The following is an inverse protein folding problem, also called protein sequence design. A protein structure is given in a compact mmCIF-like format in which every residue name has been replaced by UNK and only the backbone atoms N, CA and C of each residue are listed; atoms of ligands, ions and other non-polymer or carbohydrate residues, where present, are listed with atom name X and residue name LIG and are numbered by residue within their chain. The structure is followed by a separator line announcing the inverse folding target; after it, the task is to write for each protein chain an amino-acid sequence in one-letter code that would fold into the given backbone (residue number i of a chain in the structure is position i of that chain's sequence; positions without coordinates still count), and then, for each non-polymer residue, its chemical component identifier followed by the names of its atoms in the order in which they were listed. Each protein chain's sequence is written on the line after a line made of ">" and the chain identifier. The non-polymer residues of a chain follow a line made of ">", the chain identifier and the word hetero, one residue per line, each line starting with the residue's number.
data_IF_186756606042
#
_entry.id   IF_186756606042
#
_cell.length_a   1.000
_cell.length_b   1.000
_cell.length_c   1.000
_cell.angle_alpha   90.00
_cell.angle_beta   90.00
_cell.angle_gamma   90.00
#
_symmetry.space_group_name_H-M   'P 1'
#
loop_
_entity.id
_entity.type
_entity.pdbx_description
1 polymer ?
#
# COMPACT_ATOMS: atom_id res chain seq x y z
N UNK A 1 -53.05 16.74 4.86
CA UNK A 1 -52.47 15.91 4.50
C UNK A 1 -50.72 15.92 3.67
N UNK A 2 -50.51 17.26 3.54
CA UNK A 2 -49.28 17.74 2.83
C UNK A 2 -47.94 17.94 3.88
N UNK A 3 -48.24 18.40 5.03
CA UNK A 3 -47.44 19.38 5.53
C UNK A 3 -46.14 17.89 6.64
N UNK A 4 -46.79 16.64 6.52
CA UNK A 4 -45.46 15.78 7.02
C UNK A 4 -44.76 15.34 5.96
N UNK A 5 -44.70 15.65 4.56
CA UNK A 5 -43.59 15.27 3.70
C UNK A 5 -42.77 16.33 3.56
N UNK A 6 -42.41 17.21 4.02
CA UNK A 6 -40.82 18.65 4.21
C UNK A 6 -40.32 18.12 5.35
N UNK A 7 -41.05 17.29 6.19
CA UNK A 7 -39.92 17.45 7.59
C UNK A 7 -38.96 16.03 7.38
N UNK A 8 -39.10 15.20 6.49
CA UNK A 8 -38.39 14.18 6.44
C UNK A 8 -37.00 14.41 5.30
N UNK A 9 -37.31 15.05 4.40
CA UNK A 9 -36.04 15.84 3.95
C UNK A 9 -35.08 16.77 4.49
N UNK A 10 -35.16 17.06 5.53
CA UNK A 10 -33.81 17.67 6.35
C UNK A 10 -33.13 16.44 6.97
N UNK A 11 -32.44 16.14 5.99
CA UNK A 11 -31.28 14.98 5.91
C UNK A 11 -30.45 15.22 6.39
N UNK A 12 -29.94 16.39 7.40
CA UNK A 12 -28.63 16.96 7.68
C UNK A 12 -27.63 16.68 6.46
N UNK A 13 -27.37 17.46 6.02
CA UNK A 13 -25.54 16.99 4.67
C UNK A 13 -25.19 17.16 6.22
N UNK A 14 -24.68 15.75 7.07
CA UNK A 14 -23.37 15.75 7.70
C UNK A 14 -22.64 15.50 7.07
N UNK A 15 -21.47 16.35 7.40
CA UNK A 15 -20.51 16.09 6.10
C UNK A 15 -20.03 14.75 6.34
N UNK A 16 -19.62 13.89 4.90
CA UNK A 16 -19.46 12.33 5.96
C UNK A 16 -18.07 12.04 5.99
N UNK A 17 -17.13 13.35 5.73
CA UNK A 17 -16.04 13.12 6.21
C UNK A 17 -15.60 13.42 7.96
N UNK A 18 -16.56 14.08 8.39
CA UNK A 18 -16.66 14.39 10.03
C UNK A 18 -16.89 13.09 11.00
N UNK A 19 -17.79 12.43 9.80
CA UNK A 19 -18.22 11.19 10.87
C UNK A 19 -17.27 9.91 11.22
N UNK A 20 -15.79 9.92 10.15
CA UNK A 20 -15.38 8.65 10.20
C UNK A 20 -14.59 9.31 11.55
N UNK A 21 -13.64 8.05 11.84
CA UNK A 21 -12.24 8.38 13.13
C UNK A 21 -11.22 9.12 12.16
N UNK A 22 -10.61 10.06 13.16
CA UNK A 22 -9.26 10.69 12.54
C UNK A 22 -8.35 9.52 11.90
N UNK A 23 -7.72 8.12 12.47
CA UNK A 23 -7.37 7.22 11.93
C UNK A 23 -7.50 6.74 10.73
N UNK A 24 -8.78 6.76 10.14
CA UNK A 24 -8.96 6.42 9.17
C UNK A 24 -8.08 7.09 7.76
N UNK A 25 -8.13 8.33 7.92
CA UNK A 25 -7.47 9.79 6.98
C UNK A 25 -5.92 9.29 7.17
N UNK A 26 -5.02 9.30 8.60
CA UNK A 26 -4.03 8.61 8.40
C UNK A 26 -3.74 7.20 7.39
N UNK A 27 -4.39 6.06 7.75
CA UNK A 27 -4.56 5.00 6.78
C UNK A 27 -4.61 5.05 5.53
N UNK A 28 -5.99 5.99 5.23
CA UNK A 28 -5.73 6.08 3.51
C UNK A 28 -4.58 6.69 2.79
N UNK A 29 -4.21 7.96 3.84
CA UNK A 29 -3.19 8.46 3.08
C UNK A 29 -1.61 7.19 3.09
N UNK A 30 -1.42 6.53 4.30
CA UNK A 30 -0.55 5.81 3.91
C UNK A 30 -0.42 4.75 3.04
N UNK A 31 -1.96 3.91 2.62
CA UNK A 31 -2.13 2.81 1.69
C UNK A 31 -1.97 3.94 0.81
N UNK A 32 -2.90 5.20 0.07
CA UNK A 32 -2.13 5.91 -1.23
C UNK A 32 -0.84 5.90 -1.26
N UNK A 33 -0.14 5.89 -0.36
CA UNK A 33 1.44 6.56 -0.78
C UNK A 33 2.34 4.96 -1.24
N UNK A 34 1.50 4.22 -0.09
CA UNK A 34 2.44 2.59 -0.37
C UNK A 34 1.57 1.90 -1.67
N UNK A 35 0.54 1.97 -2.60
CA UNK A 35 0.39 1.85 -3.37
C UNK A 35 0.97 2.61 -4.64
N UNK A 36 0.81 3.59 -4.96
CA UNK A 36 1.51 4.63 -5.39
C UNK A 36 2.84 4.44 -5.62
N UNK A 37 3.65 4.22 -4.70
CA UNK A 37 5.48 3.24 -4.17
C UNK A 37 5.43 2.14 -5.07
N UNK A 38 4.13 1.56 -4.20
CA UNK A 38 4.35 -0.13 -5.40
C UNK A 38 4.26 -0.16 -6.14
N UNK A 39 3.21 0.44 -7.23
CA UNK A 39 2.78 0.54 -8.93
C UNK A 39 3.51 0.89 -9.70
N UNK A 40 4.29 2.29 -8.94
CA UNK A 40 5.26 2.76 -9.80
C UNK A 40 6.46 2.36 -9.79
N UNK A 41 7.01 1.60 -8.97
CA UNK A 41 8.09 1.10 -8.53
C UNK A 41 8.14 -0.20 -9.92
N UNK A 42 6.95 -1.33 -10.03
CA UNK A 42 6.62 -2.00 -10.84
C UNK A 42 6.76 -1.75 -12.10
N UNK A 43 5.93 -0.74 -12.85
CA UNK A 43 6.05 0.10 -14.03
C UNK A 43 7.15 0.23 -14.47
N UNK A 44 8.21 0.79 -13.48
CA UNK A 44 9.60 1.29 -13.38
C UNK A 44 10.65 -0.26 -13.72
N UNK A 45 10.42 -1.33 -13.11
CA UNK A 45 10.95 -2.29 -12.79
C UNK A 45 11.76 -3.12 -13.97
N UNK A 46 10.89 -3.78 -14.46
CA UNK A 46 11.05 -4.52 -15.98
C UNK A 46 11.96 -3.57 -16.87
N UNK A 47 11.65 -2.31 -16.86
CA UNK A 47 12.40 -1.24 -17.57
C UNK A 47 13.44 -1.25 -17.33
N UNK A 48 13.90 -1.27 -16.19
CA UNK A 48 14.83 -0.64 -15.88
C UNK A 48 15.83 -1.90 -15.95
N UNK A 49 15.31 -3.37 -15.67
CA UNK A 49 15.95 -4.02 -15.44
C UNK A 49 16.70 -5.37 -17.25
N UNK A 50 16.23 -4.77 -17.92
CA UNK A 50 15.88 -4.78 -19.78
C UNK A 50 16.96 -3.27 -20.35
N UNK A 51 16.81 -1.88 -19.86
CA UNK A 51 17.57 -1.10 -20.55
C UNK A 51 18.97 -1.50 -20.19
N UNK A 52 19.83 -0.85 -21.53
CA UNK A 52 21.53 -1.29 -21.67
C UNK A 52 22.03 -0.46 -20.29
N UNK A 53 23.00 -0.69 -20.32
CA UNK A 53 23.55 -0.42 -19.03
C UNK A 53 24.96 0.96 -19.47
N UNK A 54 24.55 1.34 -20.79
CA UNK A 54 25.08 2.30 -21.50
C UNK A 54 24.35 3.46 -21.35
N UNK A 55 24.25 5.26 -21.51
CA UNK A 55 23.27 5.66 -21.71
C UNK A 55 22.56 7.23 -21.49
N UNK A 56 21.54 7.70 -21.26
CA UNK A 56 21.00 8.94 -20.34
C UNK A 56 20.78 8.22 -19.00
N UNK A 57 19.59 6.92 -19.52
CA UNK A 57 19.01 5.71 -18.55
C UNK A 57 19.23 4.48 -18.46
N UNK A 58 21.07 4.51 -17.58
CA UNK A 58 21.18 2.96 -17.78
C UNK A 58 20.08 1.84 -16.93
N UNK A 59 20.57 0.97 -17.46
CA UNK A 59 19.72 -0.22 -16.55
C UNK A 59 20.81 -1.04 -16.65
N UNK A 60 20.07 -2.65 -16.03
CA UNK A 60 20.79 -3.61 -15.84
C UNK A 60 21.49 -4.51 -17.38
N UNK A 61 20.84 -4.40 -18.54
CA UNK A 61 20.87 -5.34 -19.47
C UNK A 61 20.47 -6.57 -19.38
N UNK A 62 19.73 -7.18 -19.14
CA UNK A 62 19.44 -7.93 -18.58
C UNK A 62 18.40 -8.65 -19.83
N UNK A 63 18.26 -10.15 -20.20
CA UNK A 63 17.25 -10.56 -21.72
C UNK A 63 15.73 -10.54 -20.52
N UNK A 64 14.93 -10.28 -21.43
CA UNK A 64 13.68 -10.30 -21.36
C UNK A 64 12.96 -11.63 -20.12
N UNK A 65 13.93 -12.68 -20.22
CA UNK A 65 13.32 -14.26 -19.44
C UNK A 65 13.93 -13.87 -18.11
N UNK A 66 14.73 -13.13 -17.34
CA UNK A 66 15.91 -13.12 -16.72
C UNK A 66 14.88 -11.88 -16.21
N UNK A 67 14.46 -11.05 -16.45
CA UNK A 67 13.58 -9.60 -15.71
C UNK A 67 12.19 -9.95 -15.74
N UNK A 68 11.34 -10.70 -16.13
CA UNK A 68 10.41 -11.60 -16.55
C UNK A 68 10.52 -12.69 -14.98
N UNK A 69 11.60 -13.17 -14.99
CA UNK A 69 11.85 -14.08 -13.87
C UNK A 69 11.83 -13.55 -12.47
N UNK A 70 12.66 -12.39 -12.04
CA UNK A 70 12.64 -11.38 -11.05
C UNK A 70 11.59 -10.84 -10.96
N UNK A 71 10.84 -10.78 -11.97
CA UNK A 71 9.29 -9.53 -11.39
C UNK A 71 8.22 -10.54 -11.18
N UNK A 72 8.59 -12.22 -11.64
CA UNK A 72 7.74 -12.77 -10.78
C UNK A 72 8.06 -13.54 -9.63
N UNK A 73 8.76 -13.90 -9.16
CA UNK A 73 9.62 -13.70 -8.10
C UNK A 73 9.28 -13.07 -6.70
N UNK A 74 9.66 -11.92 -7.60
CA UNK A 74 8.84 -10.72 -6.64
C UNK A 74 8.02 -10.28 -6.23
N UNK A 75 6.75 -10.42 -7.10
CA UNK A 75 5.55 -10.39 -6.76
C UNK A 75 5.03 -11.60 -6.32
N UNK A 76 5.52 -12.39 -6.04
CA UNK A 76 5.25 -14.15 -5.23
C UNK A 76 5.92 -13.58 -3.89
N UNK A 77 6.64 -13.67 -3.60
CA UNK A 77 7.24 -12.99 -2.41
C UNK A 77 6.75 -12.10 -1.51
N UNK A 78 6.37 -11.07 -2.24
CA UNK A 78 5.50 -9.72 -1.66
C UNK A 78 4.02 -10.59 -1.03
N UNK A 79 3.42 -11.23 -1.88
CA UNK A 79 2.38 -12.27 -1.23
C UNK A 79 2.97 -13.19 -0.10
N UNK A 80 3.67 -13.79 -0.45
CA UNK A 80 4.45 -14.74 1.03
C UNK A 80 4.59 -13.87 1.77
N UNK A 81 5.39 -13.06 2.12
CA UNK A 81 5.57 -12.33 2.92
C UNK A 81 4.58 -11.80 4.01
N UNK A 82 3.42 -11.48 3.36
CA UNK A 82 2.32 -11.09 4.30
C UNK A 82 1.74 -12.01 5.16
N UNK A 83 2.34 -13.46 5.02
CA UNK A 83 1.65 -15.07 5.72
C UNK A 83 2.62 -14.18 7.09
N UNK A 84 3.72 -14.82 7.40
CA UNK A 84 4.80 -14.12 8.81
C UNK A 84 4.45 -13.10 9.20
N UNK A 85 4.23 -12.00 8.14
CA UNK A 85 4.11 -10.59 8.69
C UNK A 85 3.03 -10.38 9.66
N UNK A 86 1.67 -10.51 9.15
CA UNK A 86 0.51 -10.85 10.01
C UNK A 86 0.66 -11.92 10.87
N UNK A 87 1.16 -12.89 10.96
CA UNK A 87 1.62 -13.66 12.54
C UNK A 87 2.15 -12.90 13.08
N UNK A 88 3.49 -12.06 12.87
CA UNK A 88 4.67 -11.58 13.90
C UNK A 88 3.27 -10.31 14.20
N UNK A 89 2.73 -9.93 13.64
CA UNK A 89 2.20 -8.71 14.12
C UNK A 89 0.54 -8.71 14.69
N UNK A 90 0.37 -10.11 15.16
CA UNK A 90 -0.62 -10.48 15.48
C UNK A 90 -0.67 -11.31 17.13
N UNK A 91 1.01 -12.13 17.01
CA UNK A 91 1.38 -12.59 18.13
C UNK A 91 2.93 -11.97 19.46
N UNK A 92 3.21 -10.79 17.89
CA UNK A 92 4.22 -9.95 18.93
C UNK A 92 4.62 -8.54 19.00
N UNK A 93 4.46 -7.64 17.87
CA UNK A 93 4.37 -6.49 17.83
C UNK A 93 3.04 -5.80 17.77
N UNK A 94 2.14 -6.32 17.38
CA UNK A 94 0.83 -5.46 17.28
C UNK A 94 0.54 -4.93 15.77
N UNK A 95 -0.49 -4.75 15.28
CA UNK A 95 -1.08 -4.08 13.96
C UNK A 95 -0.40 -2.83 14.38
N UNK A 96 -0.27 -1.75 14.73
CA UNK A 96 0.19 -0.23 14.30
C UNK A 96 1.73 -0.41 14.18
N UNK A 97 2.29 -1.00 15.70
CA UNK A 97 3.93 -1.21 15.40
C UNK A 97 4.13 -1.86 13.81
N UNK A 98 3.47 -2.99 13.21
CA UNK A 98 3.83 -3.53 12.27
C UNK A 98 3.50 -2.69 10.89
N UNK A 99 2.99 -2.03 11.21
CA UNK A 99 2.04 -0.58 9.97
C UNK A 99 3.21 -0.02 9.77
N UNK A 100 3.83 0.64 10.90
CA UNK A 100 4.81 1.36 11.22
C UNK A 100 5.93 0.98 10.96
N UNK A 101 6.31 -0.49 11.08
CA UNK A 101 7.62 -0.93 10.83
C UNK A 101 8.06 -1.27 9.34
N UNK A 102 6.41 -1.72 8.45
CA UNK A 102 6.87 -1.99 7.12
C UNK A 102 7.13 -0.54 6.83
N UNK A 103 6.31 0.30 6.97
CA UNK A 103 6.45 1.66 5.94
C UNK A 103 7.66 1.86 6.56
N UNK A 104 8.30 2.22 7.47
CA UNK A 104 9.60 2.30 7.63
C UNK A 104 10.21 1.63 6.75
N UNK A 105 10.61 -0.04 6.57
CA UNK A 105 11.60 -0.58 5.56
C UNK A 105 10.79 -0.52 4.22
N UNK A 106 9.86 -0.04 3.77
CA UNK A 106 9.73 0.73 2.81
C UNK A 106 10.42 2.05 2.15
N UNK A 107 10.79 3.02 2.62
CA UNK A 107 10.97 3.91 3.06
C UNK A 107 12.48 3.51 2.74
N UNK A 108 13.30 2.48 3.54
CA UNK A 108 15.04 2.51 3.64
C UNK A 108 15.23 1.37 2.10
N UNK A 109 14.03 0.69 1.94
CA UNK A 109 14.10 -0.28 0.80
C UNK A 109 13.95 0.92 -0.54
N UNK A 110 13.11 1.64 -0.73
CA UNK A 110 13.25 3.06 -2.32
C UNK A 110 14.59 3.34 -1.93
N UNK A 111 15.04 4.06 -1.01
CA UNK A 111 16.42 4.68 -0.29
C UNK A 111 17.70 4.02 -1.03
N UNK A 112 17.31 2.35 -0.68
CA UNK A 112 18.53 1.81 -1.30
C UNK A 112 17.89 1.23 -3.02
N UNK A 113 17.28 1.53 -3.77
CA UNK A 113 17.11 1.42 -5.08
C UNK A 113 17.63 2.84 -5.80
N UNK A 114 17.19 3.37 -5.19
CA UNK A 114 18.27 4.74 -5.92
C UNK A 114 19.79 4.61 -5.79
N UNK A 115 20.60 4.03 -5.32
CA UNK A 115 22.35 4.12 -5.48
C UNK A 115 22.40 3.03 -6.28
N UNK A 116 23.40 3.39 -7.21
CA UNK A 116 23.18 2.39 -8.41
C UNK A 116 24.27 1.36 -7.94
N UNK A 117 24.44 0.36 -7.78
CA UNK A 117 25.03 -0.74 -7.43
C UNK A 117 23.57 -2.04 -7.00
N UNK A 118 24.14 -3.08 -7.99
CA UNK A 118 23.49 -4.26 -7.93
C UNK A 118 23.42 -4.83 -6.62
N UNK A 119 23.94 -4.81 -5.35
CA UNK A 119 23.79 -5.10 -4.57
C UNK A 119 23.23 -4.38 -3.38
N UNK A 120 22.92 -3.16 -3.72
CA UNK A 120 22.18 -1.75 -3.07
C UNK A 120 20.22 -2.22 -3.77
N UNK A 121 20.68 -2.88 -5.24
CA UNK A 121 19.23 -2.99 -5.53
C UNK A 121 18.93 -4.17 -4.98
N UNK A 122 19.35 -5.47 -5.06
CA UNK A 122 18.62 -6.64 -4.09
C UNK A 122 18.01 -6.54 -3.09
N UNK A 123 19.11 -5.66 -2.33
CA UNK A 123 18.74 -5.68 -0.44
C UNK A 123 17.50 -4.49 -0.68
N UNK A 124 17.21 -3.47 -1.42
CA UNK A 124 16.40 -2.83 -1.80
C UNK A 124 14.69 -3.43 -2.03
N UNK A 125 14.74 -4.32 -2.96
CA UNK A 125 13.67 -5.22 -3.20
C UNK A 125 13.36 -5.73 -1.80
N UNK A 126 14.42 -6.83 -1.23
CA UNK A 126 14.44 -7.51 -0.13
C UNK A 126 13.49 -6.52 1.14
N UNK A 127 14.39 -5.51 1.01
CA UNK A 127 13.56 -4.09 2.18
C UNK A 127 11.62 -3.69 1.73
N UNK A 128 11.73 -4.08 0.81
CA UNK A 128 10.81 -3.85 -0.21
C UNK A 128 9.18 -4.76 0.94
N UNK A 129 9.87 -5.92 0.00
CA UNK A 129 9.22 -7.37 0.15
C UNK A 129 8.64 -7.48 1.50
N UNK A 130 9.76 -7.79 2.33
CA UNK A 130 9.55 -7.57 4.03
C UNK A 130 8.62 -6.15 4.72
N UNK A 131 8.69 -4.97 4.22
CA UNK A 131 7.77 -3.95 4.19
C UNK A 131 7.06 -4.26 4.10
N UNK A 132 6.42 -4.32 2.63
CA UNK A 132 4.62 -4.72 2.43
C UNK A 132 4.23 -6.22 3.12
N UNK A 133 4.80 -6.85 3.86
CA UNK A 133 4.89 -7.94 4.55
C UNK A 133 4.31 -7.66 5.65
N UNK A 134 4.50 -6.54 6.55
CA UNK A 134 4.11 -6.12 7.40
C UNK A 134 3.07 -5.27 7.42
N UNK A 135 3.08 -4.39 6.11
CA UNK A 135 2.57 -3.33 6.30
C UNK A 135 0.97 -3.93 5.98
N UNK A 136 0.98 -4.53 4.61
CA UNK A 136 -0.51 -4.62 3.54
C UNK A 136 -1.49 -5.58 5.00
N UNK A 137 -1.05 -6.69 5.42
CA UNK A 137 -2.38 -7.69 5.96
C UNK A 137 -2.97 -6.98 7.30
N UNK A 138 -2.13 -5.75 8.28
CA UNK A 138 -2.18 -4.78 8.98
C UNK A 138 -3.00 -3.80 8.82
N UNK A 139 -2.92 -2.91 8.16
CA UNK A 139 -3.33 -1.80 7.65
C UNK A 139 -4.73 -1.64 7.37
N UNK A 140 -5.22 -2.93 6.45
CA UNK A 140 -7.17 -3.15 6.38
C UNK A 140 -7.47 -3.67 7.56
N UNK A 141 -6.68 -4.63 8.52
CA UNK A 141 -7.09 -5.01 9.58
C UNK A 141 -7.35 -3.19 11.06
N UNK A 142 -6.73 -2.60 10.64
CA UNK A 142 -6.24 -1.38 11.30
C UNK A 142 -7.77 -1.05 10.99
N UNK A 143 -7.78 -0.34 9.70
CA UNK A 143 -9.37 -0.05 9.50
C UNK A 143 -10.66 -0.50 9.82
N UNK A 144 -10.77 -1.63 9.89
CA UNK A 144 -11.87 -2.33 10.29
C UNK A 144 -11.97 -2.26 11.98
N UNK A 145 -10.83 -2.44 12.64
CA UNK A 145 -10.74 -1.62 14.42
C UNK A 145 -10.97 -0.33 14.63
N UNK A 146 -11.14 0.61 13.89
CA UNK A 146 -11.19 1.59 14.07
C UNK A 146 -13.06 1.75 14.24
N UNK A 147 -13.55 1.01 13.99
CA UNK A 147 -14.83 0.69 14.13
C UNK A 147 -16.06 -0.40 15.09
N UNK A 148 -17.27 0.26 15.47
CA UNK A 148 -17.76 -0.84 16.14
C UNK A 148 -18.00 -2.00 15.16
N UNK A 149 -18.18 -3.61 15.36
CA UNK A 149 -18.89 -4.53 14.32
C UNK A 149 -20.15 -4.21 13.75
N UNK A 150 -20.31 -4.44 12.71
CA UNK A 150 -21.80 -4.45 11.80
C UNK A 150 -22.33 -2.85 11.97
N UNK A 151 -20.78 -1.73 11.75
CA UNK A 151 -21.73 -0.57 11.95
C UNK A 151 -21.76 -0.20 10.33
N UNK A 152 -23.07 0.36 9.54
CA UNK A 152 -23.00 0.92 8.71
C UNK A 152 -21.63 1.61 8.11
N UNK A 153 -20.97 2.89 9.29
CA UNK A 153 -19.72 3.55 9.08
C UNK A 153 -18.39 2.41 8.52
N UNK A 154 -18.60 1.46 9.62
CA UNK A 154 -17.54 0.44 9.26
C UNK A 154 -17.15 0.35 7.21
N UNK A 155 -18.46 -0.09 7.02
CA UNK A 155 -18.40 -0.56 5.36
C UNK A 155 -18.07 0.79 4.54
N UNK A 156 -18.84 2.13 4.51
CA UNK A 156 -18.10 3.25 4.42
C UNK A 156 -17.05 3.73 4.32
N UNK A 157 -15.79 3.38 5.43
CA UNK A 157 -14.83 3.48 6.17
C UNK A 157 -14.06 2.85 4.93
N UNK A 158 -14.38 1.70 4.38
CA UNK A 158 -13.59 0.95 3.57
C UNK A 158 -14.08 1.50 2.33
N UNK A 159 -14.83 1.98 2.07
CA UNK A 159 -14.98 2.42 1.05
C UNK A 159 -14.18 3.69 0.56
N UNK A 160 -14.14 4.37 1.82
CA UNK A 160 -12.70 5.47 1.59
C UNK A 160 -11.30 4.76 1.22
N UNK A 161 -11.14 4.10 2.41
CA UNK A 161 -10.05 3.26 2.33
C UNK A 161 -9.79 3.05 0.68
N UNK A 162 -10.48 2.11 0.49
CA UNK A 162 -10.27 1.34 -1.20
C UNK A 162 -10.21 2.49 -2.16
N UNK A 163 -10.92 3.90 -2.06
CA UNK A 163 -10.55 4.73 -3.02
C UNK A 163 -9.33 5.44 -2.91
N UNK A 164 -8.74 5.41 -2.18
CA UNK A 164 -7.53 6.05 -1.58
C UNK A 164 -6.46 4.61 -2.70
N UNK A 165 -6.33 3.67 -2.39
CA UNK A 165 -5.56 1.94 -3.22
C UNK A 165 -5.96 2.52 -4.44
N UNK A 166 -7.04 2.86 -5.07
CA UNK A 166 -7.22 2.78 -6.09
C UNK A 166 -6.64 4.50 -7.30
N UNK A 167 -6.73 5.42 -6.31
CA UNK A 167 -6.08 7.04 -6.24
C UNK A 167 -4.03 6.79 -6.58
N UNK A 168 -4.07 5.59 -5.84
CA UNK A 168 -2.33 5.66 -5.73
C UNK A 168 -1.93 4.98 -6.48
N UNK A 169 -2.87 3.77 -6.67
CA UNK A 169 -2.40 3.02 -8.14
C UNK A 169 -2.31 3.89 -9.03
N UNK A 170 -3.64 4.20 -9.48
CA UNK A 170 -4.29 5.14 -10.91
C UNK A 170 -2.91 6.37 -11.47
N UNK A 171 -2.49 7.14 -10.08
CA UNK A 171 -1.72 8.49 -9.69
C UNK A 171 0.11 7.82 -10.48
N UNK A 172 -0.11 6.35 -10.22
CA UNK A 172 1.71 5.58 -10.49
C UNK A 172 1.63 5.21 -11.94
N UNK A 173 0.04 4.97 -12.93
CA UNK A 173 0.41 3.93 -14.12
C UNK A 173 0.51 5.44 -15.07
#
# INVERSE_FOLDING_TARGET
>A
MRKNLSFQMKRKRTNIFKQHPKGLYFLFFTELWERFSYYGMRAILVLFLISETSGENPGLGWSKVEAINLYSWYTALVYFACIPGGIIADKVLGKIKSVILGGFLLCIGHLLLSVDKISFFFSGITFIVIGIGFLKPNISSLVGSLYKKNSTLREQGFTIFYIGINIGAFAAS
#
